data_IF_264771844051
#
_entry.id   IF_264771844051
#
_cell.length_a   1.000
_cell.length_b   1.000
_cell.length_c   1.000
_cell.angle_alpha   90.00
_cell.angle_beta   90.00
_cell.angle_gamma   90.00
#
_symmetry.space_group_name_H-M   'P 1'
#
loop_
_entity.id
_entity.type
_entity.pdbx_description
1 polymer ?
#
# COMPACT_ATOMS: atom_id res chain seq x y z
N UNK A 1 -13.77 1.00 -2.27
CA UNK A 1 -12.78 -0.02 -1.83
C UNK A 1 -12.10 0.24 -0.52
N UNK A 2 -12.03 -0.87 0.63
CA UNK A 2 -11.33 -0.41 2.21
C UNK A 2 -10.15 -1.62 2.24
N UNK A 3 -10.06 -1.49 3.16
CA UNK A 3 -8.63 -2.25 3.42
C UNK A 3 -9.07 -3.79 3.72
N UNK A 4 -9.66 -4.01 4.63
CA UNK A 4 -10.64 -5.25 4.82
C UNK A 4 -10.99 -6.24 4.26
N UNK A 5 -10.91 -5.08 2.82
CA UNK A 5 -12.29 -6.23 1.84
C UNK A 5 -10.95 -6.74 0.37
N UNK A 6 -9.74 -6.19 0.69
CA UNK A 6 -8.53 -6.52 0.05
C UNK A 6 -8.56 -8.23 0.43
N UNK A 7 -8.12 -9.30 -0.32
CA UNK A 7 -8.12 -10.18 -0.81
C UNK A 7 -6.98 -10.66 -1.45
N UNK A 8 -6.52 -11.73 -1.59
CA UNK A 8 -4.83 -11.81 -2.59
C UNK A 8 -5.47 -12.04 -3.98
N UNK A 9 -4.38 -11.98 -5.01
CA UNK A 9 -4.40 -11.81 -6.41
C UNK A 9 -5.26 -11.03 -6.95
N UNK A 10 -5.85 -9.87 -6.17
CA UNK A 10 -6.58 -8.77 -6.83
C UNK A 10 -5.77 -7.54 -8.08
N UNK A 11 -6.70 -7.28 -8.79
CA UNK A 11 -6.19 -6.37 -9.43
C UNK A 11 -6.66 -4.90 -9.81
N UNK A 12 -6.34 -4.08 -10.43
CA UNK A 12 -7.25 -2.73 -10.12
C UNK A 12 -8.24 -1.79 -9.43
N UNK A 13 -7.14 -2.34 -7.92
CA UNK A 13 -7.69 -1.81 -6.86
C UNK A 13 -7.24 -0.46 -6.64
N UNK A 14 -8.82 0.43 -6.45
CA UNK A 14 -8.05 1.99 -5.94
C UNK A 14 -8.85 1.87 -4.36
N UNK A 15 -8.21 2.63 -3.95
CA UNK A 15 -8.53 2.67 -2.38
C UNK A 15 -7.87 4.14 -1.81
N UNK A 16 -8.71 5.05 -0.86
CA UNK A 16 -8.07 5.77 -0.48
C UNK A 16 -7.52 5.37 1.38
N UNK A 17 -5.87 5.85 1.39
CA UNK A 17 -5.61 5.71 3.17
C UNK A 17 -4.76 6.51 3.35
N UNK A 18 -4.39 6.84 4.68
CA UNK A 18 -3.62 7.55 5.70
C UNK A 18 -2.26 6.31 5.19
N UNK A 19 -1.59 7.44 5.30
CA UNK A 19 0.24 6.77 5.32
C UNK A 19 0.51 6.39 6.82
N UNK A 20 0.63 5.65 7.50
CA UNK A 20 0.92 5.61 8.92
C UNK A 20 2.55 5.58 8.94
N UNK A 21 3.44 5.23 8.62
CA UNK A 21 4.74 4.71 7.78
C UNK A 21 5.22 4.34 6.57
N UNK A 22 6.57 5.36 6.55
CA UNK A 22 7.38 5.85 5.24
C UNK A 22 8.45 4.67 5.39
N UNK A 23 8.73 3.69 4.34
CA UNK A 23 10.54 3.51 4.90
C UNK A 23 11.37 3.70 3.72
N UNK A 24 12.61 3.54 3.88
CA UNK A 24 13.44 4.03 2.81
C UNK A 24 13.28 3.31 1.56
N UNK A 25 13.75 4.54 0.60
CA UNK A 25 14.23 4.21 -0.93
C UNK A 25 15.27 2.70 -0.42
N UNK A 26 14.85 1.46 -1.41
CA UNK A 26 15.85 0.64 -1.64
C UNK A 26 16.09 -0.13 -3.16
N UNK A 27 16.85 0.01 -3.23
CA UNK A 27 17.28 -0.93 -4.57
C UNK A 27 17.61 -2.92 -3.96
N UNK A 28 16.95 -3.35 -5.34
CA UNK A 28 17.12 -4.36 -5.03
C UNK A 28 17.47 -5.40 -6.34
N UNK A 29 18.09 -6.54 -6.29
CA UNK A 29 18.12 -7.15 -7.55
C UNK A 29 17.09 -8.41 -7.70
N UNK A 30 16.02 -8.43 -8.54
CA UNK A 30 15.43 -9.25 -9.33
C UNK A 30 15.92 -10.03 -10.43
N UNK A 31 15.39 -11.14 -11.00
CA UNK A 31 15.64 -11.76 -11.61
C UNK A 31 15.23 -11.05 -13.02
N UNK A 32 14.45 -10.12 -13.06
CA UNK A 32 14.38 -8.87 -14.19
C UNK A 32 15.13 -7.89 -13.90
N UNK A 33 16.25 -8.25 -13.60
CA UNK A 33 17.63 -6.97 -13.51
C UNK A 33 17.15 -6.03 -11.92
N UNK A 34 17.79 -4.96 -11.99
CA UNK A 34 17.55 -3.62 -11.00
C UNK A 34 16.52 -3.35 -10.72
N UNK A 35 15.63 -2.90 -9.54
CA UNK A 35 14.80 -2.52 -9.36
C UNK A 35 14.66 -2.01 -8.28
N UNK A 36 14.15 -0.32 -7.95
CA UNK A 36 13.94 0.18 -6.83
C UNK A 36 12.53 0.06 -6.19
N UNK A 37 12.35 0.28 -4.90
CA UNK A 37 11.17 0.42 -4.40
C UNK A 37 10.80 0.97 -2.82
N UNK A 38 9.90 1.35 -2.37
CA UNK A 38 10.11 1.50 -0.92
C UNK A 38 9.15 1.01 -0.44
N UNK A 39 8.95 0.82 0.97
CA UNK A 39 7.26 0.01 1.81
C UNK A 39 6.79 1.35 2.81
N UNK A 40 5.48 0.90 2.61
CA UNK A 40 4.98 2.09 3.69
C UNK A 40 4.07 1.17 4.50
N UNK A 41 3.46 1.65 5.59
CA UNK A 41 2.18 0.99 6.54
C UNK A 41 1.05 1.93 5.85
N UNK A 42 -0.01 1.25 5.64
CA UNK A 42 -0.98 2.64 5.14
C UNK A 42 -1.88 2.01 5.73
N UNK A 43 -3.15 2.78 5.98
CA UNK A 43 -4.95 2.20 6.72
C UNK A 43 -5.40 2.93 6.31
N UNK A 44 -7.17 2.44 6.75
CA UNK A 44 -8.51 3.33 6.28
C UNK A 44 -8.84 2.53 7.86
N UNK A 45 -10.23 3.21 8.24
CA UNK A 45 -10.86 2.97 8.92
C UNK A 45 -11.44 1.05 9.35
N UNK A 46 -11.07 0.39 8.30
CA UNK A 46 -10.81 -1.13 8.39
C UNK A 46 -10.37 -1.61 8.69
N UNK A 47 -8.39 -0.78 8.77
CA UNK A 47 -7.48 -1.68 9.43
C UNK A 47 -5.91 -0.60 8.08
N UNK A 48 -5.03 -1.74 8.59
CA UNK A 48 -3.79 -1.94 7.99
C UNK A 48 -2.88 -2.60 7.28
N UNK A 49 -2.27 -1.76 5.82
CA UNK A 49 -1.57 -2.97 4.90
C UNK A 49 -0.32 -2.52 4.72
N UNK A 50 0.49 -3.02 4.53
CA UNK A 50 1.95 -3.23 3.66
C UNK A 50 1.40 -2.43 2.71
N UNK A 51 2.10 -1.25 2.12
CA UNK A 51 2.08 -1.29 0.62
C UNK A 51 3.35 -1.29 -0.32
N UNK A 52 3.92 -1.86 -0.93
CA UNK A 52 4.74 -1.57 -1.69
C UNK A 52 5.02 -1.12 -2.87
N UNK A 53 5.86 0.21 -2.98
CA UNK A 53 5.84 1.56 -4.11
C UNK A 53 6.91 0.96 -5.00
N UNK A 54 6.46 0.44 -6.34
CA UNK A 54 7.80 -0.10 -7.24
C UNK A 54 8.05 1.01 -8.48
N UNK A 55 9.57 1.17 -8.28
CA UNK A 55 10.07 2.01 -9.46
C UNK A 55 9.65 3.36 -9.16
N UNK A 56 9.29 4.09 -9.95
CA UNK A 56 8.91 5.84 -10.14
C UNK A 56 8.43 6.43 -8.93
N UNK A 57 7.82 5.10 -7.83
CA UNK A 57 6.43 5.56 -7.13
C UNK A 57 7.08 5.54 -5.57
N UNK A 58 8.61 4.77 -5.53
CA UNK A 58 9.45 4.77 -4.73
C UNK A 58 9.60 5.60 -4.22
N UNK A 59 9.62 5.94 -2.64
CA UNK A 59 10.26 6.62 -1.87
C UNK A 59 9.02 8.49 -2.30
N UNK A 60 8.05 8.20 -2.97
CA UNK A 60 7.27 9.76 -2.80
C UNK A 60 6.42 10.04 -1.99
N UNK A 61 6.52 9.06 -0.72
CA UNK A 61 5.26 9.11 0.40
C UNK A 61 6.36 9.72 1.84
N UNK A 62 5.19 10.23 2.44
CA UNK A 62 5.79 10.33 3.66
C UNK A 62 4.28 9.89 5.17
N UNK A 63 5.01 9.84 6.21
CA UNK A 63 3.94 9.49 7.02
C UNK A 63 2.94 10.59 7.11
N UNK A 64 2.21 10.37 7.87
CA UNK A 64 0.90 11.16 7.79
C UNK A 64 -0.16 11.55 6.32
N UNK A 65 0.66 11.10 5.10
CA UNK A 65 -0.44 11.40 4.04
C UNK A 65 -1.30 11.02 4.01
N UNK A 66 -2.30 11.96 3.42
CA UNK A 66 -3.59 11.21 3.30
C UNK A 66 -3.29 10.80 1.36
N UNK A 67 -3.56 9.66 0.80
CA UNK A 67 -3.38 9.38 -0.70
C UNK A 67 -4.73 8.49 -0.79
N UNK A 68 -4.46 8.54 -2.22
CA UNK A 68 -5.42 7.78 -3.18
C UNK A 68 -4.49 7.18 -4.30
N UNK A 69 -4.53 6.05 -4.03
CA UNK A 69 -4.28 4.85 -5.19
C UNK A 69 -5.44 4.57 -6.08
N UNK A 70 -4.29 4.38 -7.36
CA UNK A 70 -5.76 4.32 -8.82
C UNK A 70 -4.36 2.98 -9.35
N UNK A 71 -5.34 1.84 -9.38
CA UNK A 71 -5.09 0.42 -10.09
C UNK A 71 -3.37 0.04 -9.55
N UNK A 72 -3.64 -0.13 -8.30
CA UNK A 72 -2.97 -1.12 -7.43
C UNK A 72 -3.40 -2.34 -7.91
N UNK A 73 -2.62 -3.45 -6.86
CA UNK A 73 -2.41 -4.74 -7.18
C UNK A 73 -2.53 -5.53 -5.54
N UNK A 74 -3.12 -6.90 -5.32
CA UNK A 74 -2.62 -7.48 -4.05
C UNK A 74 -1.98 -8.86 -4.43
N UNK A 75 -1.19 -9.22 -3.49
CA UNK A 75 0.28 -10.36 -3.70
C UNK A 75 -0.03 -10.81 -2.07
N UNK A 76 0.11 -12.30 -1.77
CA UNK A 76 0.76 -12.54 -0.73
C UNK A 76 2.32 -12.62 -0.93
N UNK A 77 3.32 -12.27 -0.16
CA UNK A 77 4.56 -12.26 0.11
C UNK A 77 4.76 -12.52 1.69
N UNK A 78 5.45 -13.50 1.54
CA UNK A 78 5.83 -14.28 2.83
C UNK A 78 4.96 -14.46 3.85
N UNK A 79 3.81 -14.94 3.42
CA UNK A 79 2.44 -15.02 4.39
C UNK A 79 1.66 -13.95 4.35
N UNK A 80 2.01 -12.94 4.03
CA UNK A 80 1.17 -11.61 4.21
C UNK A 80 0.81 -11.06 3.06
N UNK A 81 -0.42 -10.50 2.48
CA UNK A 81 -1.14 -9.85 2.23
C UNK A 81 -0.84 -8.35 1.66
N UNK A 82 -0.12 -8.28 1.02
CA UNK A 82 0.77 -6.43 0.64
C UNK A 82 -0.11 -5.92 -0.61
N UNK A 83 -0.29 -4.63 -0.41
CA UNK A 83 -1.02 -3.97 -1.40
C UNK A 83 0.39 -3.35 -2.57
N UNK A 84 0.32 -3.61 -3.48
CA UNK A 84 1.23 -2.88 -4.57
C UNK A 84 1.46 -2.09 -5.81
N UNK A 85 1.47 -1.33 -5.65
CA UNK A 85 2.10 -0.19 -6.94
C UNK A 85 3.00 -0.40 -7.36
N UNK A 86 2.91 -0.55 -8.87
CA UNK A 86 3.39 -0.75 -10.15
C UNK A 86 3.35 0.58 -11.26
N UNK A 87 3.84 0.44 -12.38
CA UNK A 87 3.70 1.52 -13.24
C UNK A 87 2.58 1.75 -13.73
N UNK A 88 1.54 1.01 -14.01
CA UNK A 88 0.36 1.06 -14.35
C UNK A 88 -0.40 2.01 -13.58
N UNK A 89 0.13 2.30 -12.59
CA UNK A 89 -1.25 2.58 -11.41
C UNK A 89 -0.51 4.30 -10.84
N UNK A 90 -1.61 4.64 -10.56
CA UNK A 90 -1.32 6.22 -9.79
C UNK A 90 -1.36 6.40 -8.65
N UNK A 91 -0.33 7.07 -8.14
CA UNK A 91 -0.74 7.44 -6.54
C UNK A 91 -0.95 9.20 -6.37
N UNK A 92 -2.01 9.85 -5.67
CA UNK A 92 -2.50 11.31 -5.48
C UNK A 92 -2.43 11.77 -3.93
N UNK A 93 -1.95 12.81 -3.64
CA UNK A 93 -2.24 13.71 -2.52
C UNK A 93 -3.57 13.78 -2.43
N UNK A 94 -4.04 13.63 -1.50
CA UNK A 94 -5.65 14.00 -1.32
C UNK A 94 -6.06 14.65 0.16
N UNK A 95 -6.91 15.73 0.25
CA UNK A 95 -7.39 16.39 1.61
C UNK A 95 -7.62 15.02 2.52
N UNK A 96 -7.18 15.53 4.13
CA UNK A 96 -6.85 15.41 5.38
C UNK A 96 -8.11 14.57 5.96
N UNK A 97 -9.15 15.29 5.50
CA UNK A 97 -10.68 14.85 5.82
C UNK A 97 -11.13 13.51 5.27
N UNK A 98 -10.50 13.39 3.73
CA UNK A 98 -11.28 12.00 3.34
C UNK A 98 -10.38 10.36 3.87
N UNK A 99 -9.72 10.50 4.70
CA UNK A 99 -8.97 9.44 5.45
C UNK A 99 -9.15 9.79 6.64
N UNK A 100 -9.18 8.83 7.77
CA UNK A 100 -8.89 9.20 9.06
C UNK A 100 -7.70 9.46 9.43
N UNK A 101 -7.62 9.87 10.98
CA UNK A 101 -6.26 10.25 11.68
C UNK A 101 -5.75 8.77 11.80
N UNK A 102 -3.92 9.26 11.80
CA UNK A 102 -3.47 7.84 12.31
C UNK A 102 -4.28 7.29 13.32
N UNK A 103 -4.81 7.77 14.33
CA UNK A 103 -4.78 7.31 15.90
C UNK A 103 -6.10 6.65 15.56
N UNK A 104 -6.94 6.80 14.55
CA UNK A 104 -8.29 6.32 14.13
C UNK A 104 -7.86 5.00 12.99
N UNK A 105 -6.70 4.84 12.95
CA UNK A 105 -6.64 3.48 11.90
C UNK A 105 -6.43 2.01 12.98
N UNK A 106 -7.42 1.46 12.63
CA UNK A 106 -6.99 0.56 13.44
C UNK A 106 -5.91 -0.82 13.17
N UNK A 107 -5.29 -1.69 14.18
CA UNK A 107 -3.95 -2.46 14.16
C UNK A 107 -4.50 -3.62 13.85
N UNK A 108 -5.56 -3.74 12.93
CA UNK A 108 -5.80 -4.99 12.05
C UNK A 108 -5.27 -4.58 10.67
N UNK A 109 -4.65 -6.23 10.04
CA UNK A 109 -4.49 -6.13 9.01
C UNK A 109 -5.12 -7.73 8.36
N UNK A 110 -5.60 -7.50 6.86
CA UNK A 110 -6.22 -8.41 5.99
C UNK A 110 -5.42 -9.90 6.43
N UNK A 111 -6.79 -10.94 6.76
CA UNK A 111 -5.99 -12.52 6.60
C UNK A 111 -6.15 -13.04 5.30
N UNK A 112 -4.87 -13.36 5.34
CA UNK A 112 -4.67 -14.27 4.32
C UNK A 112 -5.81 -15.91 4.68
N UNK A 113 -6.38 -15.89 3.44
CA UNK A 113 -7.60 -17.39 3.72
C UNK A 113 -6.45 -18.33 3.47
N UNK A 114 -6.52 -19.61 4.98
CA UNK A 114 -5.95 -20.52 4.75
C UNK A 114 -6.86 -21.45 4.13
N UNK A 115 -5.75 -22.12 2.81
CA UNK A 115 -6.95 -22.45 1.64
C UNK A 115 -6.75 -24.17 2.35
#
# INVERSE_FOLDING_TARGET
MKVSELTPDMNEVNIKVRVLEAGELKEIQTFRGERTLSEAVVGDETGRITLTLWGEHAGKVSAGDAIEIKNGYTRVFRGELRLNLGSRGTIEKIADSEVPSIEEVPEISPQVPEG
#
